data_IF_835573438745
#
_entry.id   IF_835573438745
#
_cell.length_a   1.000
_cell.length_b   1.000
_cell.length_c   1.000
_cell.angle_alpha   90.00
_cell.angle_beta   90.00
_cell.angle_gamma   90.00
#
_symmetry.space_group_name_H-M   'P 1'
#
loop_
_entity.id
_entity.type
_entity.pdbx_description
1 polymer ?
#
# COMPACT_ATOMS: atom_id res chain seq x y z
N UNK A 1 -16.34 8.00 -28.68
CA UNK A 1 -17.05 7.25 -27.30
C UNK A 1 -16.17 7.07 -26.59
N UNK A 2 -16.37 7.89 -24.98
CA UNK A 2 -15.56 7.57 -24.00
C UNK A 2 -15.83 6.25 -22.92
N UNK A 3 -14.84 5.63 -22.77
CA UNK A 3 -15.73 4.47 -22.06
C UNK A 3 -15.83 5.57 -20.76
N UNK A 4 -17.15 5.24 -19.53
CA UNK A 4 -17.66 5.63 -18.55
C UNK A 4 -16.04 5.52 -17.38
N UNK A 5 -15.60 6.90 -16.78
CA UNK A 5 -15.08 6.93 -15.92
C UNK A 5 -14.92 5.77 -15.26
N UNK A 6 -13.98 4.96 -14.50
CA UNK A 6 -13.88 4.07 -13.42
C UNK A 6 -14.58 4.33 -12.07
N UNK A 7 -15.38 3.29 -11.72
CA UNK A 7 -16.28 3.60 -10.18
C UNK A 7 -15.25 3.73 -9.53
N UNK A 8 -15.32 5.37 -8.86
CA UNK A 8 -14.32 5.18 -7.36
C UNK A 8 -13.94 4.97 -6.19
N UNK A 9 -14.88 3.66 -6.08
CA UNK A 9 -15.30 2.86 -4.97
C UNK A 9 -14.33 1.48 -5.23
N UNK A 10 -14.71 1.38 -6.84
CA UNK A 10 -14.14 0.21 -6.79
C UNK A 10 -12.38 0.01 -6.45
N UNK A 11 -11.89 -0.88 -5.56
CA UNK A 11 -10.99 -0.79 -5.39
C UNK A 11 -10.04 -2.70 -5.71
N UNK A 12 -10.82 -3.60 -5.84
CA UNK A 12 -10.30 -5.04 -6.65
C UNK A 12 -9.17 -4.38 -7.01
N UNK A 13 -8.09 -5.35 -7.05
CA UNK A 13 -6.50 -5.51 -7.74
C UNK A 13 -6.15 -4.00 -7.90
N UNK A 14 -6.83 -3.23 -7.26
CA UNK A 14 -6.06 -1.58 -6.88
C UNK A 14 -4.89 -1.64 -6.17
N UNK A 15 -3.91 -0.90 -6.44
CA UNK A 15 -2.61 -0.76 -5.23
C UNK A 15 -2.71 0.66 -5.01
N UNK A 16 -2.69 0.36 -3.31
CA UNK A 16 -2.50 1.55 -2.25
C UNK A 16 -1.30 1.83 -1.40
N UNK A 17 -0.91 2.82 -1.31
CA UNK A 17 0.40 2.69 -0.29
C UNK A 17 -0.57 3.01 0.46
N UNK A 18 -0.22 2.55 1.84
CA UNK A 18 -0.37 3.17 3.21
C UNK A 18 1.09 3.22 4.01
N UNK A 19 1.04 5.13 3.95
CA UNK A 19 1.98 5.31 5.50
C UNK A 19 1.63 5.12 6.92
N UNK A 20 2.64 4.91 7.48
CA UNK A 20 2.57 4.57 8.83
C UNK A 20 1.88 3.35 9.22
N UNK A 21 1.88 2.11 8.10
CA UNK A 21 1.31 1.38 8.28
C UNK A 21 1.06 0.17 9.37
N UNK A 22 2.26 0.65 9.90
CA UNK A 22 2.15 -0.41 11.20
C UNK A 22 1.29 0.23 12.49
N UNK A 23 1.15 1.91 12.57
CA UNK A 23 0.50 2.78 13.56
C UNK A 23 -0.69 2.55 13.54
N UNK A 24 -1.47 2.62 14.93
CA UNK A 24 -2.83 2.59 14.96
C UNK A 24 -4.19 2.63 13.67
N UNK A 25 -4.04 3.32 13.16
CA UNK A 25 -4.81 4.27 12.15
C UNK A 25 -4.49 3.19 10.76
N UNK A 26 -2.59 3.86 10.84
CA UNK A 26 -2.41 3.03 9.65
C UNK A 26 -2.90 1.41 8.82
N UNK A 27 -2.74 0.77 10.50
CA UNK A 27 -2.85 -0.31 10.51
C UNK A 27 -4.48 -1.19 10.37
N UNK A 28 -5.47 0.15 10.69
CA UNK A 28 -6.74 -0.23 10.69
C UNK A 28 -7.06 0.01 8.87
N UNK A 29 -6.48 1.24 8.39
CA UNK A 29 -6.86 1.63 7.03
C UNK A 29 -6.29 0.75 6.32
N UNK A 30 -4.94 -0.26 6.46
CA UNK A 30 -3.91 -0.99 5.23
C UNK A 30 -4.81 -2.41 5.41
N UNK A 31 -5.89 -3.00 6.49
CA UNK A 31 -6.44 -3.81 6.92
C UNK A 31 -8.09 -3.69 6.22
N UNK A 32 -8.74 -2.39 6.21
CA UNK A 32 -9.98 -1.89 5.47
C UNK A 32 -9.38 -1.69 3.87
N UNK A 33 -8.20 -1.34 3.08
CA UNK A 33 -8.14 -1.77 1.84
C UNK A 33 -8.06 -2.78 1.35
N UNK A 34 -7.22 -3.78 1.96
CA UNK A 34 -7.19 -5.43 1.98
C UNK A 34 -8.70 -6.03 2.12
N UNK A 35 -9.22 -5.75 2.63
CA UNK A 35 -10.46 -6.28 3.12
C UNK A 35 -11.51 -6.06 1.87
N UNK A 36 -11.38 -4.91 0.98
CA UNK A 36 -11.85 -4.01 0.37
C UNK A 36 -11.81 -4.69 -1.15
N UNK A 37 -10.31 -5.54 -1.15
CA UNK A 37 -9.99 -6.03 -2.39
C UNK A 37 -8.67 -5.65 -2.93
N UNK A 38 -8.60 -4.65 -2.44
CA UNK A 38 -7.06 -3.92 -2.73
C UNK A 38 -5.92 -4.32 -2.80
N UNK A 39 -4.82 -4.35 -3.27
CA UNK A 39 -3.03 -4.81 -3.15
C UNK A 39 -2.72 -3.71 -2.12
N UNK A 40 -2.06 -3.84 -0.85
CA UNK A 40 -1.72 -2.85 0.19
C UNK A 40 0.00 -2.73 0.00
N UNK A 41 0.58 -1.72 -0.22
CA UNK A 41 1.72 -1.46 0.11
C UNK A 41 1.96 -0.72 1.43
N UNK A 42 2.51 -1.59 2.11
CA UNK A 42 2.08 -0.93 3.68
C UNK A 42 3.93 -0.35 4.01
N UNK A 43 3.91 0.69 4.29
CA UNK A 43 5.16 1.68 4.58
C UNK A 43 5.07 2.01 6.01
N UNK A 44 6.86 2.00 6.38
CA UNK A 44 6.95 2.28 7.77
C UNK A 44 8.18 1.51 8.62
N UNK A 45 8.77 2.51 9.33
CA UNK A 45 10.08 2.38 9.60
C UNK A 45 10.20 0.91 10.40
N UNK A 46 9.38 -0.20 10.96
CA UNK A 46 9.29 -1.11 11.83
C UNK A 46 9.01 -2.41 10.62
N UNK A 47 10.25 -3.18 10.22
CA UNK A 47 9.85 -4.00 9.55
C UNK A 47 9.68 -5.22 10.12
N UNK A 48 9.44 -5.77 11.16
CA UNK A 48 8.65 -6.84 11.99
C UNK A 48 7.61 -6.81 12.16
N UNK A 49 6.45 -5.63 12.53
CA UNK A 49 5.58 -5.12 12.44
C UNK A 49 5.24 -5.30 10.90
N UNK A 50 5.60 -4.60 10.30
CA UNK A 50 5.66 -4.75 8.57
C UNK A 50 4.78 -6.04 8.29
N UNK A 51 5.58 -7.24 8.52
CA UNK A 51 5.46 -8.42 8.15
C UNK A 51 4.50 -8.84 8.66
N UNK A 52 4.40 -9.14 9.80
CA UNK A 52 3.61 -9.30 10.85
C UNK A 52 2.04 -9.02 10.45
N UNK A 53 1.77 -7.26 10.01
CA UNK A 53 0.59 -6.98 8.89
C UNK A 53 0.28 -7.61 7.61
N UNK A 54 1.41 -7.54 7.09
CA UNK A 54 1.36 -8.63 5.09
C UNK A 54 0.57 -10.01 5.81
N UNK A 55 1.32 -10.50 6.53
CA UNK A 55 1.13 -11.79 6.53
C UNK A 55 -0.05 -12.30 7.22
N UNK A 56 -1.28 -11.36 7.71
CA UNK A 56 -2.50 -11.49 8.37
C UNK A 56 -3.05 -10.56 6.98
N UNK A 57 -2.93 -9.76 6.20
CA UNK A 57 -3.48 -9.55 4.91
C UNK A 57 -3.88 -11.03 3.85
N UNK A 58 -2.82 -11.30 3.99
CA UNK A 58 -2.16 -12.49 2.81
C UNK A 58 -1.24 -11.93 1.83
N UNK A 59 -1.15 -12.71 0.50
CA UNK A 59 0.30 -12.77 -0.26
C UNK A 59 -0.05 -11.72 -1.55
N UNK A 60 -0.94 -11.19 -1.46
CA UNK A 60 -1.16 -9.59 -2.37
C UNK A 60 -0.73 -8.47 -1.79
N UNK A 61 -0.34 -8.16 -0.48
CA UNK A 61 0.89 -6.89 0.09
C UNK A 61 1.51 -7.75 0.89
N UNK A 62 2.41 -6.32 0.48
CA UNK A 62 3.84 -6.13 0.70
C UNK A 62 4.19 -5.05 1.83
N UNK A 63 5.37 -5.29 2.19
CA UNK A 63 5.85 -4.49 3.49
C UNK A 63 7.26 -3.58 2.62
N UNK A 64 6.98 -2.66 3.18
CA UNK A 64 8.27 -1.75 2.87
C UNK A 64 8.93 -0.62 4.01
N UNK A 65 10.21 -0.98 4.28
CA UNK A 65 10.62 -0.72 5.48
C UNK A 65 11.54 0.59 4.87
N UNK A 66 11.05 1.73 5.40
CA UNK A 66 12.28 2.95 4.94
C UNK A 66 11.25 4.06 6.09
N UNK A 67 12.61 5.16 6.21
CA UNK A 67 12.62 6.12 6.76
C UNK A 67 11.59 7.34 5.73
N UNK A 68 10.39 7.58 5.56
CA UNK A 68 9.88 8.61 4.79
C UNK A 68 10.88 9.89 4.66
N UNK A 69 11.03 10.09 5.89
CA UNK A 69 11.52 11.91 5.68
C UNK A 69 13.15 11.46 5.26
N UNK A 70 13.77 10.43 4.45
CA UNK A 70 14.71 10.76 4.00
C UNK A 70 14.34 10.41 2.04
N UNK A 71 13.94 12.22 1.85
CA UNK A 71 13.42 12.12 0.17
C UNK A 71 14.11 11.39 -0.79
N UNK A 72 15.18 11.62 -0.76
CA UNK A 72 16.05 10.80 -2.06
C UNK A 72 15.48 8.97 -2.00
N UNK A 73 15.18 8.77 -0.88
CA UNK A 73 14.39 7.51 -0.85
C UNK A 73 13.44 6.82 -1.78
N UNK A 74 12.43 8.10 -1.45
CA UNK A 74 10.59 8.12 -2.04
C UNK A 74 10.54 7.66 -3.74
N UNK A 75 11.45 8.41 -4.49
CA UNK A 75 11.79 8.19 -6.19
C UNK A 75 11.90 6.47 -6.08
N UNK A 76 12.43 6.12 -5.42
CA UNK A 76 12.71 4.49 -5.75
C UNK A 76 11.99 3.83 -4.96
N UNK A 77 11.57 3.79 -4.03
CA UNK A 77 10.18 3.45 -2.98
C UNK A 77 8.99 3.06 -4.21
N UNK A 78 8.71 4.43 -4.71
CA UNK A 78 7.14 4.08 -5.45
C UNK A 78 7.35 3.54 -6.88
N UNK A 79 8.80 3.59 -7.56
CA UNK A 79 9.06 2.86 -8.81
C UNK A 79 9.37 1.26 -7.78
N UNK A 80 9.99 0.94 -7.36
CA UNK A 80 9.60 -0.45 -6.47
C UNK A 80 8.12 -1.05 -6.59
N UNK A 81 7.52 0.12 -5.91
CA UNK A 81 6.23 -0.60 -5.52
C UNK A 81 5.31 -0.87 -6.41
N UNK A 82 5.39 0.13 -7.94
CA UNK A 82 4.68 -0.06 -9.17
C UNK A 82 4.99 -1.22 -10.00
N UNK A 83 6.98 -1.66 -9.66
CA UNK A 83 7.25 -2.86 -10.27
C UNK A 83 6.66 -4.20 -9.61
N UNK A 84 6.60 -4.41 -8.46
CA UNK A 84 5.97 -5.64 -7.56
C UNK A 84 4.33 -5.70 -7.69
N UNK A 85 3.54 -4.37 -7.58
CA UNK A 85 1.98 -4.47 -7.38
C UNK A 85 1.45 -3.33 -8.23
N UNK A 86 1.91 -3.08 -9.37
CA UNK A 86 1.66 -2.17 -10.55
C UNK A 86 1.36 -0.85 -9.93
N UNK A 87 1.26 0.25 -10.53
CA UNK A 87 1.03 2.02 -10.69
C UNK A 87 0.09 1.87 -9.30
N UNK A 88 0.48 2.63 -8.48
CA UNK A 88 -0.22 2.83 -7.05
C UNK A 88 -1.40 4.10 -7.36
N UNK A 89 -2.44 4.10 -7.39
CA UNK A 89 -3.76 5.26 -7.38
C UNK A 89 -4.19 5.35 -6.38
N UNK A 90 -3.79 5.04 -4.96
CA UNK A 90 -4.24 5.88 -3.46
C UNK A 90 -3.18 5.99 -2.59
N UNK A 91 -2.56 7.04 -2.11
CA UNK A 91 -1.43 7.18 -1.04
C UNK A 91 -2.62 7.88 0.07
N UNK A 92 -2.03 7.05 1.18
CA UNK A 92 -2.74 7.26 2.87
C UNK A 92 -1.33 7.68 3.34
#
# INVERSE_FOLDING_TARGET
MTDPAPDPWNLDGRTVIVTGATGGIGAAIARGFAAAGARVAAVDLDASRLSQLTDEMGPSHRGFAIDLRETASLGPLVAKIADHMDSPTVLV
#
